data_IF_507709498352
#
_entry.id   IF_507709498352
#
_cell.length_a   1.000
_cell.length_b   1.000
_cell.length_c   1.000
_cell.angle_alpha   90.00
_cell.angle_beta   90.00
_cell.angle_gamma   90.00
#
_symmetry.space_group_name_H-M   'P 1'
#
loop_
_entity.id
_entity.type
_entity.pdbx_description
1 polymer ?
#
# COMPACT_ATOMS: atom_id res chain seq x y z
N UNK A 1 -10.37 21.10 -8.64
CA UNK A 1 -9.45 21.98 -8.83
C UNK A 1 -8.58 22.21 -10.66
N UNK A 2 -8.08 22.66 -10.30
CA UNK A 2 -7.13 23.33 -11.93
C UNK A 2 -6.13 22.22 -12.10
N UNK A 3 -6.01 22.22 -13.65
CA UNK A 3 -5.14 20.96 -13.90
C UNK A 3 -3.66 21.50 -14.01
N UNK A 4 -3.31 22.46 -13.90
CA UNK A 4 -2.34 23.27 -13.75
C UNK A 4 -1.79 23.22 -11.78
N UNK A 5 -2.65 22.93 -11.01
CA UNK A 5 -2.30 22.56 -9.78
C UNK A 5 -2.10 21.45 -9.48
N UNK A 6 -3.33 20.27 -10.01
CA UNK A 6 -3.23 18.87 -10.07
C UNK A 6 -1.42 18.56 -10.68
N UNK A 7 -0.62 18.84 -11.84
CA UNK A 7 0.29 18.67 -12.54
C UNK A 7 1.36 19.56 -10.99
N UNK A 8 1.57 20.55 -10.75
CA UNK A 8 2.32 20.76 -9.62
C UNK A 8 2.46 20.14 -8.67
N UNK A 9 1.15 19.58 -8.08
CA UNK A 9 1.35 18.50 -6.77
C UNK A 9 2.49 17.27 -7.34
N UNK A 10 2.44 16.80 -8.10
CA UNK A 10 3.12 15.51 -8.94
C UNK A 10 4.38 16.36 -9.47
N UNK A 11 4.49 17.31 -9.58
CA UNK A 11 6.53 17.59 -10.08
C UNK A 11 6.62 18.19 -8.38
N UNK A 12 5.79 18.90 -7.03
CA UNK A 12 6.62 18.96 -6.31
C UNK A 12 7.10 17.84 -5.09
N UNK A 13 5.89 16.66 -5.49
CA UNK A 13 6.43 15.55 -4.50
C UNK A 13 6.92 14.23 -5.86
N UNK A 14 7.84 15.00 -6.41
CA UNK A 14 8.05 13.62 -7.70
C UNK A 14 9.62 13.08 -6.75
N UNK A 15 9.74 12.92 -5.50
CA UNK A 15 11.07 12.34 -4.56
C UNK A 15 10.26 11.32 -4.08
N UNK A 16 11.17 10.36 -3.58
CA UNK A 16 11.32 9.21 -2.81
C UNK A 16 10.72 9.55 -1.37
N UNK A 17 9.72 8.96 -0.54
CA UNK A 17 8.79 9.62 0.50
C UNK A 17 9.04 8.01 1.52
N UNK A 18 9.20 7.56 2.18
CA UNK A 18 9.23 6.10 2.56
C UNK A 18 8.76 6.76 3.66
N UNK A 19 8.12 5.31 4.23
CA UNK A 19 6.68 5.76 5.57
C UNK A 19 8.00 6.00 6.38
N UNK A 20 7.58 6.84 7.47
CA UNK A 20 8.26 7.19 8.44
C UNK A 20 9.58 7.71 8.63
N UNK A 21 9.95 8.41 7.24
CA UNK A 21 10.68 9.28 7.01
C UNK A 21 10.56 11.03 6.68
N UNK A 22 11.79 11.53 7.15
CA UNK A 22 11.75 13.32 6.58
C UNK A 22 11.28 13.39 5.32
N UNK A 23 11.41 12.91 4.34
CA UNK A 23 10.90 12.75 3.12
C UNK A 23 9.29 13.15 2.89
N UNK A 24 8.72 11.78 4.00
CA UNK A 24 7.33 11.33 4.02
C UNK A 24 6.56 12.92 4.82
N UNK A 25 7.35 13.14 5.72
CA UNK A 25 6.94 14.35 6.68
C UNK A 25 6.86 15.21 5.54
N UNK A 26 7.83 15.60 4.96
CA UNK A 26 7.51 17.21 4.57
C UNK A 26 6.72 16.96 3.32
N UNK A 27 6.40 15.63 2.32
CA UNK A 27 5.04 15.49 1.94
C UNK A 27 3.90 15.75 2.16
N UNK A 28 3.86 15.58 4.10
CA UNK A 28 2.18 15.75 4.64
C UNK A 28 2.39 16.73 4.78
N UNK A 29 3.16 18.06 5.18
CA UNK A 29 3.66 19.29 5.45
C UNK A 29 3.06 20.17 4.17
N UNK A 30 3.49 19.65 2.72
CA UNK A 30 3.37 20.42 1.48
C UNK A 30 2.17 20.26 1.46
N UNK A 31 1.32 18.87 1.47
CA UNK A 31 -0.08 18.41 1.49
C UNK A 31 -1.34 19.02 2.40
N UNK A 32 -0.81 19.33 3.61
CA UNK A 32 -1.16 20.38 4.55
C UNK A 32 -1.52 21.56 3.97
N UNK A 33 -0.32 22.34 3.54
CA UNK A 33 -0.06 23.58 2.74
C UNK A 33 -0.88 23.91 1.66
N UNK A 34 -0.99 22.87 0.83
CA UNK A 34 -1.60 23.29 -0.29
C UNK A 34 -2.91 22.83 -0.16
N UNK A 35 -3.38 21.83 0.96
CA UNK A 35 -4.92 22.55 1.62
C UNK A 35 -5.52 23.87 2.14
N UNK A 36 -4.59 24.61 2.79
CA UNK A 36 -4.76 25.75 3.34
C UNK A 36 -4.68 26.26 2.00
N UNK A 37 -3.49 26.56 1.14
CA UNK A 37 -3.58 27.46 0.03
C UNK A 37 -5.14 27.47 -0.86
N UNK A 38 -5.70 26.15 -0.49
CA UNK A 38 -7.32 26.19 -1.00
C UNK A 38 -8.44 26.45 -0.38
N UNK A 39 -8.37 27.11 1.27
CA UNK A 39 -8.91 27.62 2.24
C UNK A 39 -9.61 26.68 2.78
N UNK A 40 -8.77 25.40 2.91
CA UNK A 40 -8.96 23.86 3.53
C UNK A 40 -8.54 24.13 4.97
N UNK A 41 -9.06 23.73 6.35
CA UNK A 41 -8.39 23.79 7.48
C UNK A 41 -7.60 22.08 7.65
N UNK A 42 -6.44 21.39 7.42
CA UNK A 42 -5.94 20.59 7.50
C UNK A 42 -5.20 20.44 9.12
N UNK A 43 -5.15 19.38 9.03
CA UNK A 43 -4.43 19.35 10.65
C UNK A 43 -3.61 17.98 10.34
N UNK A 44 -2.11 18.11 11.10
CA UNK A 44 -1.55 16.42 11.30
C UNK A 44 -2.16 15.23 12.14
N UNK A 45 -1.86 14.18 12.01
CA UNK A 45 -2.29 13.39 13.51
C UNK A 45 -1.18 12.52 13.02
N UNK A 46 -0.47 12.37 14.40
CA UNK A 46 0.97 11.21 14.38
C UNK A 46 0.67 9.76 14.74
N UNK A 47 1.07 8.85 14.37
CA UNK A 47 1.04 7.69 14.87
C UNK A 47 2.39 7.12 14.72
N UNK A 48 2.91 6.16 15.76
CA UNK A 48 4.06 5.99 15.72
C UNK A 48 4.28 4.46 14.79
N UNK A 49 5.72 4.20 14.25
CA UNK A 49 6.24 3.46 13.59
C UNK A 49 7.53 2.84 13.91
N UNK A 50 7.48 1.31 13.64
CA UNK A 50 9.04 0.95 13.84
C UNK A 50 9.92 1.02 12.47
N UNK A 51 10.64 1.71 12.67
CA UNK A 51 12.01 1.89 11.58
C UNK A 51 13.61 1.34 12.11
N UNK A 52 14.09 0.89 10.53
CA UNK A 52 15.60 0.70 10.70
C UNK A 52 16.30 0.92 10.13
N UNK A 53 17.75 1.15 10.23
CA UNK A 53 18.46 1.70 9.30
C UNK A 53 19.66 0.89 9.39
N UNK A 54 19.65 0.37 7.69
CA UNK A 54 21.03 -0.90 8.03
C UNK A 54 22.30 0.29 7.52
N UNK A 55 23.03 -0.58 8.80
CA UNK A 55 24.35 0.30 8.81
C UNK A 55 25.41 -0.48 7.93
N UNK A 56 25.32 -2.07 8.02
CA UNK A 56 26.04 -3.14 7.13
C UNK A 56 25.31 -4.67 6.51
N UNK A 57 24.78 -4.82 5.61
CA UNK A 57 24.74 -5.78 4.55
C UNK A 57 25.63 -6.50 4.44
N UNK A 58 26.24 -8.05 4.07
CA UNK A 58 26.85 -8.57 3.49
C UNK A 58 26.53 -10.12 3.52
N UNK A 59 26.33 -10.51 1.74
CA UNK A 59 26.25 -11.84 1.76
C UNK A 59 27.32 -12.17 0.99
N UNK A 60 27.98 -13.24 1.18
CA UNK A 60 28.98 -14.38 0.85
C UNK A 60 28.38 -15.84 0.13
N UNK A 61 28.68 -15.98 -0.72
CA UNK A 61 28.32 -17.65 -1.47
C UNK A 61 29.27 -18.34 -1.63
N UNK A 62 29.24 -19.52 -1.12
CA UNK A 62 30.76 -20.25 -1.67
C UNK A 62 31.87 -19.42 -1.74
N UNK A 63 32.05 -18.13 -0.59
CA UNK A 63 33.60 -17.02 -0.70
C UNK A 63 33.01 -16.06 -1.70
N UNK A 64 32.37 -16.23 -2.13
CA UNK A 64 31.76 -15.08 -3.29
C UNK A 64 31.44 -13.81 -2.67
N UNK A 65 31.48 -12.66 -2.49
CA UNK A 65 30.77 -11.82 -2.14
C UNK A 65 29.82 -11.17 -3.07
N UNK A 66 28.35 -11.17 -2.83
CA UNK A 66 27.27 -10.80 -3.72
C UNK A 66 26.77 -9.61 -3.12
N UNK A 67 26.63 -8.56 -4.14
CA UNK A 67 25.98 -7.58 -3.97
C UNK A 67 24.44 -8.07 -3.56
N UNK A 68 24.03 -7.16 -2.27
CA UNK A 68 22.76 -7.38 -1.11
C UNK A 68 22.09 -6.09 -0.84
N UNK A 69 21.04 -5.84 -0.27
CA UNK A 69 20.51 -5.38 0.56
C UNK A 69 19.85 -5.83 1.97
N UNK A 70 20.34 -5.46 3.04
CA UNK A 70 19.17 -6.40 3.87
C UNK A 70 18.33 -5.57 4.00
N UNK A 71 17.75 -6.72 4.71
CA UNK A 71 15.81 -6.58 5.19
C UNK A 71 15.93 -5.83 6.89
N UNK A 72 15.33 -4.77 6.26
CA UNK A 72 14.73 -3.90 7.43
C UNK A 72 13.80 -4.63 8.34
N UNK A 73 14.28 -4.22 9.63
CA UNK A 73 13.70 -4.74 11.26
C UNK A 73 13.88 -6.63 11.13
N UNK A 74 14.94 -7.21 10.53
CA UNK A 74 14.84 -8.60 10.37
C UNK A 74 16.14 -8.84 11.62
N UNK A 75 16.46 -7.68 12.70
CA UNK A 75 17.17 -7.90 13.33
C UNK A 75 18.74 -7.88 12.66
N UNK A 76 19.75 -8.02 14.05
CA UNK A 76 21.67 -7.69 13.90
C UNK A 76 21.96 -9.31 13.72
N UNK A 77 22.71 -9.41 13.56
CA UNK A 77 23.85 -10.85 13.88
C UNK A 77 24.51 -11.68 12.57
N UNK A 78 24.91 -12.61 12.74
CA UNK A 78 25.85 -13.46 11.72
C UNK A 78 25.15 -14.62 11.70
N UNK A 79 25.11 -14.96 10.28
CA UNK A 79 24.46 -16.39 10.34
C UNK A 79 25.27 -17.21 9.26
N UNK A 80 25.96 -18.24 8.61
CA UNK A 80 27.03 -18.85 8.16
C UNK A 80 26.05 -20.39 8.03
N UNK A 81 25.52 -21.43 7.29
CA UNK A 81 24.89 -22.30 6.64
C UNK A 81 25.06 -22.42 5.64
N UNK A 82 24.34 -24.18 5.11
CA UNK A 82 24.43 -24.65 3.75
C UNK A 82 23.53 -23.72 2.86
N UNK A 83 23.66 -23.77 1.76
CA UNK A 83 22.45 -22.74 1.25
C UNK A 83 21.12 -23.94 0.36
N UNK A 84 20.10 -23.36 0.07
CA UNK A 84 18.95 -24.61 0.20
C UNK A 84 18.13 -23.06 -1.27
N UNK A 85 18.16 -24.02 -2.16
CA UNK A 85 16.82 -23.14 -2.88
C UNK A 85 15.53 -23.68 -2.80
N UNK A 86 14.64 -23.04 -2.27
CA UNK A 86 13.56 -23.50 -2.13
C UNK A 86 12.12 -23.11 -3.24
N UNK A 87 11.96 -24.04 -4.04
CA UNK A 87 11.07 -23.61 -5.04
C UNK A 87 9.28 -23.61 -5.16
N UNK A 88 9.26 -24.51 -3.89
CA UNK A 88 7.53 -24.86 -3.49
C UNK A 88 7.87 -25.29 -2.30
N UNK A 89 6.32 -24.28 -1.83
CA UNK A 89 5.89 -24.53 -0.41
C UNK A 89 5.48 -26.51 -0.31
N UNK A 90 5.94 -27.30 -0.48
CA UNK A 90 5.32 -28.65 -0.42
C UNK A 90 6.18 -29.01 0.45
N UNK A 91 5.50 -30.13 1.45
CA UNK A 91 6.26 -30.79 2.58
C UNK A 91 7.86 -31.20 2.35
N UNK A 92 7.95 -31.90 1.08
CA UNK A 92 9.38 -32.36 1.01
C UNK A 92 9.92 -31.44 0.41
N UNK A 93 9.68 -30.31 -0.05
CA UNK A 93 10.63 -29.00 -0.15
C UNK A 93 10.80 -28.28 0.95
N UNK A 94 10.08 -28.24 2.17
CA UNK A 94 10.36 -27.42 3.03
C UNK A 94 10.78 -28.08 4.31
N UNK A 95 11.07 -29.40 4.41
CA UNK A 95 11.85 -29.90 4.83
C UNK A 95 13.26 -30.02 4.44
N UNK A 96 13.65 -29.39 3.66
CA UNK A 96 15.23 -29.22 3.32
C UNK A 96 15.80 -27.90 3.97
N UNK A 97 14.98 -27.05 4.52
CA UNK A 97 15.41 -25.72 5.00
C UNK A 97 15.73 -25.68 6.60
N UNK A 98 15.49 -26.99 7.10
CA UNK A 98 16.30 -27.23 8.19
C UNK A 98 17.77 -26.85 8.65
N UNK A 99 18.08 -25.84 9.70
CA UNK A 99 19.44 -25.41 9.27
C UNK A 99 19.92 -24.73 8.46
N UNK A 100 19.47 -24.53 7.44
CA UNK A 100 20.02 -23.66 6.12
C UNK A 100 19.57 -22.16 5.81
N UNK A 101 20.30 -21.47 5.54
CA UNK A 101 19.72 -20.45 4.72
C UNK A 101 19.16 -21.10 3.49
N UNK A 102 18.03 -20.19 3.37
CA UNK A 102 16.99 -20.72 2.00
C UNK A 102 17.14 -19.30 1.25
N UNK A 103 17.36 -19.74 -0.08
CA UNK A 103 16.96 -18.49 -1.03
C UNK A 103 15.29 -19.05 -1.83
N UNK A 104 14.89 -18.25 -1.97
CA UNK A 104 13.15 -18.55 -2.17
C UNK A 104 13.03 -17.67 -3.41
N UNK A 105 11.57 -18.34 -4.35
CA UNK A 105 11.10 -17.53 -5.84
C UNK A 105 10.03 -16.95 -4.70
N UNK A 106 9.96 -15.78 -5.18
CA UNK A 106 8.72 -14.92 -4.86
C UNK A 106 8.47 -13.60 -3.33
N UNK A 107 7.44 -13.06 -2.91
CA UNK A 107 7.55 -12.16 -2.24
C UNK A 107 7.55 -13.05 -0.44
N UNK A 108 8.60 -12.45 0.27
CA UNK A 108 8.03 -12.75 1.19
C UNK A 108 7.02 -12.32 2.08
N UNK A 109 5.94 -13.03 2.29
CA UNK A 109 4.35 -12.93 2.68
C UNK A 109 4.69 -13.55 4.22
N UNK A 110 3.69 -13.60 4.70
CA UNK A 110 3.65 -14.28 6.25
C UNK A 110 3.87 -15.67 6.27
N UNK A 111 2.85 -16.16 5.59
CA UNK A 111 2.99 -17.81 5.31
C UNK A 111 4.33 -18.29 4.92
N UNK A 112 4.81 -18.08 4.35
CA UNK A 112 6.20 -17.75 3.70
C UNK A 112 7.16 -17.65 4.62
N UNK A 113 6.66 -17.01 5.57
CA UNK A 113 8.10 -16.67 6.93
C UNK A 113 7.65 -17.80 7.57
N UNK A 114 6.09 -17.66 8.04
CA UNK A 114 6.33 -18.89 8.82
C UNK A 114 6.80 -20.44 8.67
N UNK A 115 6.32 -20.82 7.50
CA UNK A 115 7.16 -21.72 6.83
C UNK A 115 8.38 -21.82 6.99
N UNK A 116 9.03 -20.76 6.86
CA UNK A 116 10.50 -20.97 7.27
C UNK A 116 10.77 -21.25 8.42
N UNK A 117 10.14 -20.74 9.65
CA UNK A 117 10.23 -20.72 10.67
C UNK A 117 10.09 -22.41 11.20
N UNK A 118 8.80 -22.46 10.75
CA UNK A 118 8.67 -23.67 11.36
C UNK A 118 9.40 -25.16 10.95
N UNK A 119 10.20 -24.95 9.86
CA UNK A 119 11.17 -26.05 9.37
C UNK A 119 12.65 -25.78 9.56
N UNK A 120 12.70 -24.53 10.36
CA UNK A 120 14.19 -24.60 10.92
C UNK A 120 14.74 -24.07 10.48
N UNK A 121 14.56 -23.08 9.47
CA UNK A 121 15.45 -22.24 8.12
C UNK A 121 16.25 -21.33 9.59
N UNK A 122 17.39 -21.21 9.01
CA UNK A 122 18.52 -19.83 9.71
C UNK A 122 18.67 -18.70 9.44
N UNK A 123 18.18 -18.35 8.03
CA UNK A 123 18.76 -17.15 7.39
C UNK A 123 17.96 -17.52 6.17
N UNK A 124 17.52 -16.23 5.14
CA UNK A 124 16.72 -16.41 4.09
C UNK A 124 17.22 -15.30 2.78
N UNK A 125 17.18 -15.56 1.60
CA UNK A 125 17.43 -14.34 1.05
C UNK A 125 16.13 -14.63 0.01
N UNK A 126 16.21 -13.24 0.06
CA UNK A 126 14.97 -12.90 -1.79
C UNK A 126 15.69 -12.20 -2.55
N UNK A 127 14.79 -12.22 -3.30
CA UNK A 127 15.80 -11.46 -4.57
C UNK A 127 14.67 -10.40 -5.82
N UNK A 128 14.70 -9.86 -6.15
CA UNK A 128 13.65 -8.82 -7.07
C UNK A 128 14.50 -8.45 -8.53
N UNK A 129 13.91 -7.80 -8.72
CA UNK A 129 14.35 -7.51 -10.51
C UNK A 129 13.80 -8.29 -11.73
N UNK A 130 14.88 -7.85 -12.86
CA UNK A 130 14.50 -8.74 -13.96
C UNK A 130 15.99 -9.34 -14.68
N UNK A 131 16.54 -10.38 -14.83
CA UNK A 131 17.63 -10.78 -15.59
C UNK A 131 18.06 -10.23 -16.86
N UNK A 132 17.30 -9.34 -17.37
CA UNK A 132 17.49 -8.35 -18.17
C UNK A 132 17.86 -7.39 -18.20
N UNK A 133 17.96 -6.68 -16.95
CA UNK A 133 18.03 -5.37 -16.50
C UNK A 133 19.02 -5.52 -14.97
N UNK A 134 19.75 -6.04 -15.24
CA UNK A 134 20.83 -6.86 -13.77
C UNK A 134 21.44 -5.10 -13.55
N UNK A 135 21.53 -4.44 -13.88
CA UNK A 135 22.25 -3.04 -13.08
C UNK A 135 20.97 -2.08 -12.67
N UNK A 136 19.70 -2.69 -12.77
CA UNK A 136 18.80 -1.69 -11.79
C UNK A 136 18.93 -2.06 -10.48
N UNK A 137 18.51 -0.82 -10.00
CA UNK A 137 18.64 -1.16 -8.34
C UNK A 137 17.77 -1.45 -7.92
N UNK A 138 17.26 -2.30 -6.54
CA UNK A 138 16.49 -3.56 -5.90
C UNK A 138 16.14 -2.55 -5.01
N UNK A 139 14.31 -2.78 -4.44
CA UNK A 139 13.86 -2.45 -3.05
C UNK A 139 14.62 -2.54 -1.73
N UNK A 140 14.59 -1.93 -1.01
CA UNK A 140 14.48 -2.16 0.32
C UNK A 140 13.62 -2.81 0.78
N UNK A 141 13.32 -4.33 1.24
CA UNK A 141 12.48 -4.94 1.67
C UNK A 141 12.43 -4.86 3.19
N UNK A 142 11.40 -4.92 3.47
CA UNK A 142 11.08 -4.93 5.46
C UNK A 142 10.61 -6.14 5.56
N UNK A 143 10.90 -6.69 6.65
CA UNK A 143 10.62 -7.74 7.62
C UNK A 143 9.21 -7.14 8.86
N UNK A 144 8.35 -6.59 8.28
CA UNK A 144 7.15 -6.39 8.88
C UNK A 144 6.86 -6.83 10.18
N UNK A 145 6.55 -6.32 11.02
CA UNK A 145 6.37 -6.55 12.40
C UNK A 145 5.54 -7.53 12.59
N UNK A 146 4.32 -7.53 11.52
CA UNK A 146 2.68 -8.29 11.56
C UNK A 146 3.35 -9.70 10.99
N UNK A 147 4.15 -9.49 10.02
CA UNK A 147 5.06 -11.01 9.45
C UNK A 147 5.97 -11.68 10.29
N UNK A 148 6.99 -10.88 11.28
CA UNK A 148 7.50 -11.71 12.42
C UNK A 148 6.91 -12.02 13.19
N UNK A 149 6.24 -11.30 14.24
CA UNK A 149 5.39 -12.05 15.31
C UNK A 149 6.49 -11.65 16.10
N UNK A 150 7.42 -11.21 16.32
CA UNK A 150 8.28 -11.11 17.32
C UNK A 150 9.19 -11.92 16.78
N UNK A 151 9.16 -13.06 16.20
CA UNK A 151 10.49 -13.73 15.49
C UNK A 151 11.41 -13.27 14.70
N UNK A 152 12.39 -13.12 14.50
CA UNK A 152 13.56 -12.52 13.07
C UNK A 152 14.88 -13.73 13.06
N UNK A 153 14.43 -13.84 11.61
CA UNK A 153 15.66 -14.21 10.75
C UNK A 153 16.67 -13.27 10.03
N UNK A 154 17.62 -13.33 10.04
CA UNK A 154 18.54 -12.53 9.48
C UNK A 154 18.63 -13.21 7.85
N UNK A 155 17.97 -11.67 6.70
CA UNK A 155 18.00 -11.72 5.86
C UNK A 155 18.05 -10.67 4.86
N UNK A 156 18.13 -11.10 3.78
CA UNK A 156 19.25 -10.29 2.59
C UNK A 156 18.15 -10.50 0.99
N UNK A 157 18.29 -8.96 0.61
CA UNK A 157 17.76 -8.80 -0.70
C UNK A 157 18.67 -8.49 -1.54
N UNK A 158 18.55 -9.93 -2.87
CA UNK A 158 19.44 -9.44 -3.96
C UNK A 158 18.83 -9.21 -5.87
N UNK A 159 19.64 -8.94 -6.64
CA UNK A 159 18.77 -9.07 -7.83
C UNK A 159 19.06 -10.66 -8.02
N UNK A 160 17.56 -10.61 -8.92
CA UNK A 160 17.22 -11.84 -9.85
C UNK A 160 18.53 -12.28 -10.84
N UNK A 161 19.11 -11.44 -11.02
CA UNK A 161 20.84 -12.16 -11.74
C UNK A 161 21.39 -12.67 -10.98
N UNK A 162 21.26 -12.19 -9.63
CA UNK A 162 22.43 -12.77 -8.96
C UNK A 162 21.92 -14.20 -8.44
N UNK A 163 20.56 -14.26 -7.86
CA UNK A 163 19.73 -15.32 -8.25
C UNK A 163 20.08 -16.45 -8.97
N UNK A 164 19.53 -16.46 -9.86
CA UNK A 164 19.84 -16.80 -11.20
C UNK A 164 21.61 -17.47 -11.03
N UNK A 165 22.47 -16.72 -11.14
CA UNK A 165 23.83 -17.41 -11.40
C UNK A 165 24.25 -18.07 -9.74
N UNK A 166 23.44 -17.66 -8.83
CA UNK A 166 23.84 -18.59 -7.61
C UNK A 166 23.25 -19.91 -7.82
N UNK A 167 22.26 -20.17 -8.21
CA UNK A 167 21.50 -21.70 -8.77
C UNK A 167 22.09 -21.85 -9.77
N UNK A 168 22.47 -21.46 -10.94
CA UNK A 168 23.08 -22.05 -11.98
C UNK A 168 24.92 -22.41 -11.27
N UNK A 169 25.38 -21.51 -10.63
CA UNK A 169 26.62 -22.52 -9.91
C UNK A 169 26.38 -23.40 -9.23
N UNK A 170 24.95 -24.33 -8.71
CA UNK A 170 25.15 -24.99 -7.74
C UNK A 170 25.72 -24.77 -6.67
N UNK A 171 25.66 -23.88 -5.76
CA UNK A 171 26.19 -22.63 -4.47
C UNK A 171 25.87 -23.76 -3.29
N UNK A 172 26.31 -24.25 -2.34
CA UNK A 172 26.39 -24.98 -1.19
C UNK A 172 26.69 -24.29 0.01
N UNK A 173 26.94 -23.16 0.50
CA UNK A 173 27.48 -22.12 1.43
C UNK A 173 26.65 -21.11 1.31
N UNK A 174 26.10 -20.59 2.01
CA UNK A 174 25.94 -19.07 2.28
C UNK A 174 26.16 -18.43 3.66
N UNK A 175 26.66 -17.23 3.60
CA UNK A 175 26.64 -16.30 5.01
C UNK A 175 26.73 -14.64 5.15
N UNK A 176 25.35 -14.81 6.14
CA UNK A 176 24.73 -13.22 6.03
C UNK A 176 25.54 -12.96 7.18
N UNK A 177 25.66 -11.83 7.18
CA UNK A 177 26.32 -10.20 7.51
C UNK A 177 25.12 -9.40 7.98
N UNK A 178 24.43 -8.85 8.85
CA UNK A 178 23.50 -8.58 8.92
C UNK A 178 23.41 -7.05 10.09
N UNK A 179 24.11 -5.95 10.19
CA UNK A 179 24.08 -5.05 11.25
C UNK A 179 22.96 -3.93 10.92
N UNK A 180 21.94 -3.28 11.37
CA UNK A 180 20.96 -2.67 11.55
C UNK A 180 20.40 -1.59 13.13
N UNK A 181 20.24 -0.50 13.40
CA UNK A 181 19.65 0.16 14.21
C UNK A 181 18.47 0.08 13.96
N UNK A 182 17.47 -0.56 14.82
CA UNK A 182 15.70 -0.61 14.85
C UNK A 182 15.84 0.62 15.91
N UNK A 183 14.44 1.35 15.81
CA UNK A 183 14.08 2.63 16.66
C UNK A 183 12.65 3.05 16.04
N UNK A 184 12.30 3.61 17.06
CA UNK A 184 10.88 4.05 16.96
C UNK A 184 11.00 5.36 16.21
N UNK A 185 10.11 5.98 15.32
CA UNK A 185 9.77 7.44 14.93
C UNK A 185 8.14 7.13 14.63
N UNK A 186 8.07 8.39 13.35
CA UNK A 186 6.69 9.15 13.69
C UNK A 186 6.39 8.54 11.82
N UNK A 187 5.15 8.68 12.25
CA UNK A 187 4.58 9.24 10.71
C UNK A 187 2.84 9.87 11.16
N UNK A 188 2.78 10.11 9.63
CA UNK A 188 1.19 11.25 10.23
C UNK A 188 0.23 11.13 8.77
N UNK A 189 -1.09 11.11 9.61
CA UNK A 189 -2.09 11.44 8.39
C UNK A 189 -2.15 12.89 8.67
N UNK A 190 -2.37 13.19 6.96
CA UNK A 190 -3.20 14.84 7.48
C UNK A 190 -5.00 14.41 6.59
N UNK A 191 -5.27 15.47 7.52
CA UNK A 191 -6.89 15.12 7.94
C UNK A 191 -7.41 16.63 7.38
N UNK A 192 -8.70 16.35 6.59
CA UNK A 192 -9.48 17.26 6.27
C UNK A 192 -10.86 16.91 7.01
N UNK A 193 -11.37 18.20 7.50
CA UNK A 193 -12.67 17.87 8.03
C UNK A 193 -13.84 19.01 7.11
N UNK A 194 -14.77 18.49 6.78
CA UNK A 194 -15.77 19.78 6.02
C UNK A 194 -17.07 19.23 7.02
N UNK A 195 -17.77 20.25 7.74
CA UNK A 195 -18.76 19.63 8.59
C UNK A 195 -19.93 19.45 7.87
N UNK A 196 -21.03 18.40 8.07
CA UNK A 196 -21.87 18.64 7.17
C UNK A 196 -23.96 19.19 8.29
N UNK A 197 -24.57 18.99 7.81
CA UNK A 197 -25.80 18.45 8.32
C UNK A 197 -25.70 17.71 9.37
N UNK A 198 -25.13 16.44 9.34
CA UNK A 198 -25.46 15.31 10.07
C UNK A 198 -23.85 15.05 10.58
N UNK A 199 -24.29 14.53 11.76
CA UNK A 199 -22.43 14.04 12.54
C UNK A 199 -22.40 12.44 11.44
N UNK A 200 -22.92 12.02 10.88
CA UNK A 200 -22.72 10.70 10.36
C UNK A 200 -21.79 11.00 9.16
N UNK A 201 -20.47 10.14 8.84
CA UNK A 201 -19.49 10.58 7.76
C UNK A 201 -19.29 9.95 6.79
N UNK A 202 -19.12 10.39 5.71
CA UNK A 202 -18.22 10.27 4.93
C UNK A 202 -16.57 9.95 4.56
N UNK A 203 -15.79 8.81 4.63
CA UNK A 203 -14.17 9.08 4.78
C UNK A 203 -13.83 9.44 3.71
N UNK A 204 -12.99 9.68 2.93
CA UNK A 204 -12.36 9.72 1.79
C UNK A 204 -11.13 9.40 2.26
N UNK A 205 -9.93 8.43 1.36
CA UNK A 205 -8.72 7.74 1.80
C UNK A 205 -7.87 7.76 0.65
N UNK A 206 -6.57 8.23 0.58
CA UNK A 206 -5.62 8.00 -0.06
C UNK A 206 -3.84 8.26 0.35
N UNK A 207 -3.10 6.87 0.10
CA UNK A 207 -1.72 7.38 0.50
C UNK A 207 -1.00 8.42 0.08
N UNK A 208 0.15 9.02 0.73
CA UNK A 208 1.10 10.04 0.21
C UNK A 208 2.46 9.42 0.14
N UNK A 209 2.75 7.80 0.83
CA UNK A 209 4.24 7.69 0.78
C UNK A 209 4.95 6.87 -0.24
N UNK A 210 5.72 6.32 -0.42
CA UNK A 210 5.97 5.68 -1.75
C UNK A 210 6.91 4.55 -0.97
N UNK A 211 7.13 3.31 -1.90
CA UNK A 211 8.21 2.74 -1.80
C UNK A 211 9.60 3.18 -2.03
N UNK A 212 11.03 2.47 -1.32
CA UNK A 212 12.33 3.08 -1.56
C UNK A 212 13.07 3.42 -2.88
N UNK A 213 12.35 2.98 -3.81
CA UNK A 213 12.58 3.24 -5.40
C UNK A 213 11.74 3.78 -6.01
N UNK A 214 9.93 4.64 -5.73
CA UNK A 214 9.66 4.92 -6.52
C UNK A 214 9.56 6.29 -5.92
N UNK A 215 8.84 7.36 -6.79
CA UNK A 215 8.57 8.68 -6.67
C UNK A 215 7.00 8.47 -6.41
N UNK A 216 6.49 7.50 -6.26
CA UNK A 216 4.75 6.80 -6.36
C UNK A 216 4.27 8.09 -6.98
N UNK A 217 4.29 8.44 -8.15
CA UNK A 217 3.13 9.30 -8.95
C UNK A 217 1.65 9.04 -9.09
N UNK A 218 1.56 7.99 -9.66
CA UNK A 218 1.04 6.80 -10.00
C UNK A 218 0.57 5.85 -8.94
N UNK A 219 1.39 5.57 -8.00
CA UNK A 219 1.12 5.21 -6.68
C UNK A 219 1.96 5.58 -5.26
N UNK A 220 1.22 6.60 -4.74
CA UNK A 220 -0.30 6.57 -4.87
C UNK A 220 -0.95 8.39 -4.55
N UNK A 221 0.52 9.14 -5.26
CA UNK A 221 0.20 10.46 -5.06
C UNK A 221 -0.97 11.19 -5.91
N UNK A 222 -1.59 10.11 -7.09
CA UNK A 222 -2.22 10.07 -8.20
C UNK A 222 -3.72 9.92 -7.04
N UNK A 223 -4.05 9.04 -6.19
CA UNK A 223 -5.19 8.98 -5.16
C UNK A 223 -5.25 10.57 -4.14
N UNK A 224 -3.84 11.01 -3.76
CA UNK A 224 -4.03 12.36 -2.92
C UNK A 224 -4.35 13.36 -3.77
N UNK A 225 -4.17 13.65 -4.89
CA UNK A 225 -4.43 14.92 -6.02
C UNK A 225 -5.95 14.66 -5.83
N UNK A 226 -6.39 13.84 -6.30
CA UNK A 226 -8.14 13.19 -6.27
C UNK A 226 -8.95 13.26 -5.20
N UNK A 227 -8.45 13.22 -3.86
CA UNK A 227 -9.52 13.44 -2.59
C UNK A 227 -9.09 15.09 -2.40
N UNK A 228 -7.96 15.56 -2.56
CA UNK A 228 -7.91 16.95 -2.40
C UNK A 228 -8.77 17.89 -3.39
N UNK A 229 -8.83 17.44 -5.04
CA UNK A 229 -9.60 17.74 -5.67
C UNK A 229 -10.85 17.70 -5.30
N UNK A 230 -11.34 16.91 -4.48
CA UNK A 230 -12.66 16.35 -4.03
C UNK A 230 -12.59 17.37 -2.77
N UNK A 231 -12.08 17.47 -2.23
CA UNK A 231 -11.97 18.12 -0.92
C UNK A 231 -12.57 19.99 -1.21
N UNK A 232 -11.61 20.43 -2.30
CA UNK A 232 -12.13 21.76 -2.85
C UNK A 232 -13.48 22.09 -3.64
N UNK A 233 -13.87 20.71 -4.12
CA UNK A 233 -15.65 20.69 -4.33
C UNK A 233 -15.97 20.89 -3.80
N UNK A 234 -16.47 20.07 -2.48
CA UNK A 234 -16.95 19.48 -1.58
C UNK A 234 -17.56 21.09 -0.66
N UNK A 235 -15.89 21.36 -0.39
CA UNK A 235 -16.18 23.01 0.26
C UNK A 235 -17.10 24.56 -0.48
N UNK A 236 -17.03 24.08 -1.24
CA UNK A 236 -17.87 24.66 -2.41
C UNK A 236 -19.53 24.96 -2.60
N UNK A 237 -19.72 23.13 -2.17
CA UNK A 237 -21.07 22.42 -2.81
C UNK A 237 -21.51 22.19 -1.52
N UNK A 238 -22.92 22.21 -1.85
CA UNK A 238 -23.65 21.19 -0.38
C UNK A 238 -23.61 20.04 -0.52
N UNK A 239 -23.27 19.40 0.63
CA UNK A 239 -23.77 18.31 1.73
C UNK A 239 -23.84 18.25 2.46
N UNK A 240 -25.09 17.24 2.74
CA UNK A 240 -25.62 16.52 3.93
C UNK A 240 -24.36 15.78 4.82
N UNK A 241 -23.80 14.94 4.61
CA UNK A 241 -22.66 14.41 5.39
C UNK A 241 -22.05 14.99 5.44
N UNK A 242 -21.36 15.07 6.68
CA UNK A 242 -20.07 15.26 7.25
C UNK A 242 -19.07 14.65 6.64
N UNK A 243 -18.35 15.26 5.70
CA UNK A 243 -16.85 14.77 5.05
C UNK A 243 -15.55 14.44 5.80
N UNK A 244 -14.96 13.64 6.13
CA UNK A 244 -13.35 13.56 6.18
C UNK A 244 -12.77 13.21 5.36
N UNK A 245 -11.31 13.86 5.23
CA UNK A 245 -10.04 13.63 3.65
C UNK A 245 -8.94 13.22 4.58
N UNK A 246 -8.52 11.94 4.20
CA UNK A 246 -7.62 11.41 4.95
C UNK A 246 -6.56 10.99 4.12
N UNK A 247 -5.23 11.82 4.03
CA UNK A 247 -4.50 11.21 3.14
C UNK A 247 -3.66 10.38 4.11
N UNK A 248 -3.26 8.92 3.80
CA UNK A 248 -2.73 8.60 4.80
C UNK A 248 -1.09 8.14 4.46
N UNK A 249 -0.36 8.45 5.82
CA UNK A 249 0.80 7.54 5.92
C UNK A 249 1.57 6.18 6.31
N UNK A 250 2.64 6.34 5.08
CA UNK A 250 3.22 4.65 5.80
C UNK A 250 2.12 3.44 5.07
N UNK A 251 1.37 3.91 4.36
CA UNK A 251 0.64 2.68 3.14
C UNK A 251 1.24 1.37 3.07
N UNK A 252 2.44 1.91 2.31
CA UNK A 252 3.20 0.82 1.71
C UNK A 252 4.14 -0.23 2.82
N UNK A 253 4.23 0.51 3.77
CA UNK A 253 4.91 -0.62 4.88
C UNK A 253 3.90 -1.25 5.77
N UNK A 254 2.14 -1.22 5.16
CA UNK A 254 1.12 -2.35 5.56
C UNK A 254 0.09 -1.60 6.07
N UNK A 255 -0.29 -1.06 5.91
CA UNK A 255 -1.55 0.47 5.71
C UNK A 255 -1.44 1.02 7.57
N UNK A 256 -0.57 1.49 7.55
CA UNK A 256 0.13 1.89 8.97
C UNK A 256 -0.98 2.93 9.33
N UNK A 257 -0.76 4.27 8.78
CA UNK A 257 -1.35 5.78 8.32
C UNK A 257 -3.13 4.65 8.75
N UNK A 258 -3.62 4.42 7.73
CA UNK A 258 -4.84 3.89 8.07
C UNK A 258 -5.47 3.15 9.61
N UNK A 259 -4.86 2.11 9.82
CA UNK A 259 -4.88 0.84 10.88
C UNK A 259 -4.95 2.06 12.36
N UNK A 260 -3.92 2.88 11.65
CA UNK A 260 -3.48 3.70 13.37
C UNK A 260 -5.17 4.67 13.11
N UNK A 261 -5.23 5.30 12.53
CA UNK A 261 -6.79 6.40 12.29
C UNK A 261 -7.85 5.53 13.03
N UNK A 262 -7.65 4.35 12.07
CA UNK A 262 -9.32 2.97 12.84
C UNK A 262 -9.21 2.42 14.27
N UNK A 263 -7.85 2.71 14.94
CA UNK A 263 -7.57 2.73 16.37
C UNK A 263 -7.54 3.81 16.82
N UNK A 264 -7.43 5.28 16.90
CA UNK A 264 -7.13 6.12 16.93
C UNK A 264 -8.80 7.14 17.96
N UNK A 265 -9.28 6.30 16.34
CA UNK A 265 -10.75 6.88 16.37
C UNK A 265 -11.91 5.86 16.14
N UNK A 266 -11.64 4.44 16.45
CA UNK A 266 -12.36 3.81 17.10
C UNK A 266 -13.71 3.70 17.65
N UNK A 267 -14.12 4.73 18.24
CA UNK A 267 -15.41 4.90 18.97
C UNK A 267 -16.58 5.75 17.98
N UNK A 268 -15.80 6.30 16.81
CA UNK A 268 -16.13 7.27 15.78
C UNK A 268 -16.79 6.08 14.50
N UNK A 269 -16.34 5.19 14.75
CA UNK A 269 -16.19 4.47 13.10
C UNK A 269 -17.67 3.96 12.96
N UNK A 270 -18.68 3.76 13.86
CA UNK A 270 -20.05 3.36 14.11
C UNK A 270 -21.02 4.80 13.32
N UNK A 271 -20.52 5.70 13.18
CA UNK A 271 -20.92 6.87 12.67
C UNK A 271 -20.87 7.23 11.12
N UNK A 272 -19.63 6.36 10.79
CA UNK A 272 -18.98 5.98 8.88
C UNK A 272 -19.89 5.68 8.54
N UNK A 273 -20.66 5.98 7.44
CA UNK A 273 -21.41 5.52 6.51
C UNK A 273 -20.87 5.07 5.52
N UNK A 274 -19.60 5.16 5.07
CA UNK A 274 -19.25 4.55 3.28
C UNK A 274 -17.58 5.35 3.80
N UNK A 275 -16.63 4.58 3.10
CA UNK A 275 -15.09 4.94 3.00
C UNK A 275 -15.49 5.19 1.56
N UNK A 276 -14.47 6.01 0.69
CA UNK A 276 -14.39 5.87 -0.38
C UNK A 276 -12.59 5.93 -0.58
N UNK A 277 -12.19 5.11 -1.26
CA UNK A 277 -10.82 5.15 -1.52
C UNK A 277 -10.20 5.35 -2.52
N UNK A 278 -8.96 6.06 -2.95
CA UNK A 278 -8.66 6.47 -3.83
C UNK A 278 -7.32 6.14 -4.54
N UNK A 279 -6.76 4.60 -5.11
CA UNK A 279 -5.58 4.33 -4.79
C UNK A 279 -5.27 4.00 -6.83
N UNK A 280 -3.72 4.77 -7.49
CA UNK A 280 -3.97 4.40 -8.63
C UNK A 280 -4.78 4.95 -9.36
N UNK A 281 -5.16 6.05 -9.61
CA UNK A 281 -6.00 6.80 -10.56
C UNK A 281 -5.07 7.99 -11.63
N UNK A 282 -6.23 8.12 -12.72
CA UNK A 282 -5.59 9.00 -13.69
C UNK A 282 -4.53 8.62 -14.73
N UNK A 283 -4.09 7.85 -14.42
CA UNK A 283 -3.14 6.90 -15.57
C UNK A 283 -3.73 7.27 -17.00
N UNK A 284 -2.74 7.54 -17.56
CA UNK A 284 -3.08 8.03 -19.52
C UNK A 284 -3.95 6.56 -20.21
N UNK A 285 -3.96 5.34 -19.30
CA UNK A 285 -4.39 4.10 -20.19
C UNK A 285 -4.84 3.28 -18.71
N UNK A 286 -5.30 2.14 -18.95
CA UNK A 286 -6.15 1.25 -18.21
C UNK A 286 -7.03 1.17 -18.15
N UNK A 287 -8.08 0.25 -16.96
CA UNK A 287 -9.40 -0.20 -17.01
C UNK A 287 -9.72 1.01 -15.86
N UNK A 288 -10.80 1.81 -15.33
CA UNK A 288 -11.25 2.26 -14.35
C UNK A 288 -12.01 1.06 -13.53
N UNK A 289 -11.63 0.77 -12.18
CA UNK A 289 -12.17 -0.34 -11.67
C UNK A 289 -12.78 0.07 -10.08
N UNK A 290 -13.76 -0.41 -9.77
CA UNK A 290 -14.03 -0.37 -8.61
C UNK A 290 -14.45 -1.38 -7.47
N UNK A 291 -13.54 -1.66 -6.52
CA UNK A 291 -13.36 -2.69 -5.73
C UNK A 291 -14.24 -2.71 -4.63
N UNK A 292 -15.55 -3.31 -4.37
CA UNK A 292 -16.54 -2.97 -3.25
C UNK A 292 -16.73 -3.90 -1.95
N UNK A 293 -15.98 -3.56 -0.85
CA UNK A 293 -15.81 -4.21 0.06
C UNK A 293 -17.04 -3.77 0.99
N UNK A 294 -18.05 -4.18 0.67
CA UNK A 294 -19.76 -3.95 1.32
C UNK A 294 -20.58 -5.12 0.05
N UNK A 295 -21.90 -5.00 0.66
CA UNK A 295 -22.83 -5.44 -0.19
C UNK A 295 -22.94 -5.28 -1.55
N UNK A 296 -23.23 -6.59 -2.08
CA UNK A 296 -23.49 -6.50 -4.23
C UNK A 296 -24.28 -5.41 -4.87
N UNK A 297 -25.32 -4.62 -3.74
CA UNK A 297 -26.13 -3.81 -4.23
C UNK A 297 -25.07 -2.57 -4.69
N UNK A 298 -24.55 -1.99 -3.96
CA UNK A 298 -22.94 -1.07 -4.47
C UNK A 298 -22.32 -1.31 -5.59
N UNK A 299 -22.34 -2.40 -5.71
CA UNK A 299 -21.74 -2.92 -7.02
C UNK A 299 -22.47 -2.42 -8.40
N UNK A 300 -24.10 -3.34 -8.06
CA UNK A 300 -25.23 -2.60 -9.05
C UNK A 300 -24.72 -1.12 -9.22
N UNK A 301 -24.98 -0.42 -8.07
CA UNK A 301 -25.12 1.06 -8.07
C UNK A 301 -24.11 1.93 -8.85
N UNK A 302 -23.23 1.52 -8.47
CA UNK A 302 -21.79 2.28 -9.53
C UNK A 302 -21.95 1.90 -10.84
N UNK A 303 -22.15 0.52 -11.19
CA UNK A 303 -22.33 -0.33 -12.30
C UNK A 303 -23.10 0.93 -13.19
N UNK A 304 -24.90 1.25 -12.78
CA UNK A 304 -25.31 1.81 -13.14
C UNK A 304 -24.92 3.31 -13.03
N UNK A 305 -24.71 4.12 -12.31
CA UNK A 305 -24.14 5.05 -11.97
C UNK A 305 -23.07 5.73 -13.86
N UNK A 306 -22.22 4.64 -13.79
CA UNK A 306 -21.30 4.37 -14.83
C UNK A 306 -22.05 3.90 -16.31
N UNK A 307 -23.23 3.69 -16.43
CA UNK A 307 -23.89 3.69 -17.60
C UNK A 307 -24.66 4.96 -17.95
N UNK A 308 -25.32 5.98 -17.11
CA UNK A 308 -25.99 6.60 -16.63
C UNK A 308 -24.93 7.90 -17.40
N UNK A 309 -23.60 7.85 -16.60
CA UNK A 309 -22.99 9.52 -16.64
C UNK A 309 -22.12 8.94 -17.68
N UNK A 310 -22.15 7.48 -18.64
CA UNK A 310 -21.21 7.44 -20.07
C UNK A 310 -19.70 6.80 -20.15
N UNK A 311 -19.57 6.75 -18.48
CA UNK A 311 -17.93 6.32 -17.95
C UNK A 311 -18.16 4.95 -18.16
N UNK A 312 -17.18 4.55 -18.24
CA UNK A 312 -16.83 3.18 -18.25
C UNK A 312 -16.17 2.56 -16.78
N UNK A 313 -16.84 1.68 -16.00
CA UNK A 313 -16.65 1.24 -14.86
C UNK A 313 -16.57 0.14 -14.56
N UNK A 314 -15.33 -1.00 -14.46
CA UNK A 314 -15.95 -2.14 -13.80
C UNK A 314 -15.68 -2.64 -12.38
N UNK A 315 -16.99 -2.36 -11.52
CA UNK A 315 -17.72 -2.56 -10.43
C UNK A 315 -17.50 -4.02 -9.87
N UNK A 316 -16.80 -4.62 -8.70
CA UNK A 316 -16.99 -5.79 -8.25
C UNK A 316 -16.76 -6.03 -6.70
N UNK A 317 -17.08 -6.80 -6.38
CA UNK A 317 -17.46 -7.22 -4.93
C UNK A 317 -15.78 -7.92 -4.69
N UNK A 318 -15.35 -7.22 -3.74
CA UNK A 318 -13.70 -8.07 -3.13
C UNK A 318 -13.16 -7.22 -2.17
N UNK A 319 -11.94 -7.62 -1.63
CA UNK A 319 -10.64 -6.70 -0.47
C UNK A 319 -10.03 -6.16 -1.78
N UNK A 320 -9.73 -4.56 -1.04
CA UNK A 320 -8.90 -3.77 -1.95
C UNK A 320 -7.57 -3.86 -1.36
N UNK A 321 -6.01 -4.17 -1.63
CA UNK A 321 -5.59 -3.96 -0.89
C UNK A 321 -4.52 -2.91 -0.42
N UNK A 322 -5.67 -1.71 -0.13
CA UNK A 322 -5.45 -0.71 0.59
C UNK A 322 -5.82 0.12 1.55
N UNK A 323 -5.71 1.68 1.93
CA UNK A 323 -6.82 1.95 3.17
C UNK A 323 -8.10 2.19 3.61
N UNK A 324 -8.81 1.55 2.45
CA UNK A 324 -10.42 1.48 2.75
C UNK A 324 -10.12 -0.12 3.80
N UNK A 325 -9.12 -0.85 3.52
CA UNK A 325 -8.93 -2.30 4.58
C UNK A 325 -9.77 -2.43 6.01
N UNK A 326 -8.46 -1.56 6.79
CA UNK A 326 -8.33 -1.17 7.94
C UNK A 326 -9.84 -0.64 8.45
N UNK A 327 -10.68 -0.11 7.92
CA UNK A 327 -12.05 0.51 8.07
C UNK A 327 -13.05 -0.83 7.62
N UNK A 328 -12.72 -1.34 6.24
CA UNK A 328 -13.78 -2.46 6.16
C UNK A 328 -13.67 -3.56 7.28
N UNK A 329 -12.30 -3.84 8.00
CA UNK A 329 -12.55 -4.87 8.90
C UNK A 329 -12.86 -4.48 10.44
N UNK A 330 -13.28 -3.13 10.84
CA UNK A 330 -13.96 -2.63 11.76
C UNK A 330 -15.64 -2.72 11.13
N UNK A 331 -15.78 -2.91 10.04
CA UNK A 331 -17.40 -3.17 10.06
C UNK A 331 -17.95 -2.14 8.68
N UNK A 332 -16.87 -1.03 8.37
CA UNK A 332 -17.64 -0.17 7.47
C UNK A 332 -17.49 -0.46 6.13
N UNK A 333 -18.35 0.14 5.36
CA UNK A 333 -18.53 -0.38 4.40
C UNK A 333 -17.37 0.15 3.12
N UNK A 334 -16.50 0.15 2.19
CA UNK A 334 -15.88 0.57 1.73
C UNK A 334 -15.81 0.20 0.43
N UNK A 335 -15.18 1.41 -0.59
CA UNK A 335 -15.30 1.16 -1.77
C UNK A 335 -13.74 1.78 -2.45
N UNK A 336 -13.17 0.95 -3.10
CA UNK A 336 -11.51 1.46 -3.50
C UNK A 336 -12.02 1.81 -5.27
N UNK A 337 -11.45 2.98 -5.94
CA UNK A 337 -11.26 3.64 -7.13
C UNK A 337 -9.97 3.29 -7.49
N UNK A 338 -9.70 2.66 -9.13
CA UNK A 338 -8.29 2.71 -9.36
C UNK A 338 -8.56 2.10 -11.02
N UNK A 339 -7.90 3.12 -11.72
CA UNK A 339 -7.61 3.02 -13.30
C UNK A 339 -6.52 2.09 -13.45
N UNK A 340 -6.80 0.78 -13.13
CA UNK A 340 -6.01 -0.42 -13.48
C UNK A 340 -4.87 -0.58 -14.76
N UNK A 341 -3.95 0.04 -14.90
CA UNK A 341 -2.86 -0.10 -15.87
C UNK A 341 -2.07 -2.42 -16.15
N UNK A 342 -1.65 -1.86 -17.35
CA UNK A 342 -0.55 -3.26 -17.12
C UNK A 342 1.00 -2.96 -16.43
N UNK A 343 1.25 -3.69 -15.73
CA UNK A 343 2.52 -3.95 -14.93
C UNK A 343 3.27 -3.12 -16.17
N UNK A 344 3.65 -3.79 -17.30
CA UNK A 344 4.35 -3.16 -18.27
C UNK A 344 4.49 -1.84 -19.32
N UNK A 345 3.16 -0.92 -18.86
CA UNK A 345 3.13 0.65 -19.19
C UNK A 345 2.87 1.15 -17.93
N UNK A 346 2.56 1.24 -16.83
CA UNK A 346 2.58 1.94 -15.36
C UNK A 346 3.52 0.51 -14.29
N UNK A 347 4.43 0.54 -14.38
CA UNK A 347 5.15 -0.61 -13.01
C UNK A 347 5.16 0.53 -11.86
N UNK A 348 4.49 0.29 -11.11
CA UNK A 348 4.82 0.68 -9.25
C UNK A 348 5.68 -0.19 -8.92
N UNK A 349 6.32 0.27 -7.78
CA UNK A 349 7.60 0.07 -6.41
C UNK A 349 8.21 0.19 -6.92
N UNK A 350 9.03 0.74 -8.07
CA UNK A 350 9.98 0.99 -8.99
C UNK A 350 10.05 2.45 -9.33
N UNK A 351 11.75 2.86 -9.95
CA UNK A 351 11.91 4.43 -10.21
C UNK A 351 10.98 4.39 -11.36
N UNK A 352 10.28 3.24 -11.97
CA UNK A 352 9.45 4.08 -13.24
C UNK A 352 8.00 4.70 -13.11
N UNK A 353 7.65 4.81 -11.81
CA UNK A 353 6.24 5.30 -11.06
C UNK A 353 6.63 6.44 -10.96
N UNK A 354 6.71 7.72 -12.09
CA UNK A 354 6.37 8.79 -12.69
C UNK A 354 5.47 9.51 -13.24
N UNK A 355 5.81 10.56 -12.99
CA UNK A 355 4.39 11.03 -13.69
C UNK A 355 4.19 11.13 -15.42
N UNK A 356 5.42 10.27 -15.83
CA UNK A 356 5.00 10.27 -17.48
C UNK A 356 3.90 9.24 -17.71
N UNK A 357 3.85 8.62 -17.12
CA UNK A 357 2.63 7.56 -16.98
C UNK A 357 1.33 8.40 -16.72
N UNK A 358 0.94 9.22 -15.93
CA UNK A 358 -0.39 10.56 -15.80
C UNK A 358 -0.38 11.04 -17.33
N UNK A 359 -2.25 11.43 -17.07
CA UNK A 359 -2.35 12.75 -18.06
C UNK A 359 -3.77 13.08 -17.18
N UNK A 360 -3.48 14.57 -17.12
CA UNK A 360 -4.47 15.39 -16.33
C UNK A 360 -6.03 15.56 -17.07
N UNK A 361 -6.18 15.08 -18.05
CA UNK A 361 -7.03 14.91 -18.80
C UNK A 361 -8.29 13.98 -18.00
N UNK A 362 -7.00 12.72 -17.91
CA UNK A 362 -8.25 11.45 -17.34
C UNK A 362 -8.05 11.67 -15.95
N UNK A 363 -6.87 12.52 -15.39
CA UNK A 363 -7.40 12.80 -14.05
C UNK A 363 -8.53 13.09 -13.67
N UNK A 364 -8.86 14.26 -14.79
CA UNK A 364 -10.09 15.32 -14.12
C UNK A 364 -11.07 14.18 -14.26
N UNK A 365 -11.31 13.25 -15.61
CA UNK A 365 -12.35 12.32 -15.94
C UNK A 365 -12.58 11.37 -14.43
N UNK A 366 -11.56 10.82 -14.13
CA UNK A 366 -11.78 10.04 -12.98
C UNK A 366 -11.95 10.87 -11.81
N UNK A 367 -11.37 11.51 -11.31
CA UNK A 367 -12.09 12.68 -10.21
C UNK A 367 -13.81 13.06 -10.41
N UNK A 368 -14.06 13.63 -11.78
CA UNK A 368 -15.21 13.76 -12.00
C UNK A 368 -16.30 12.65 -11.88
N UNK A 369 -16.00 11.40 -12.35
CA UNK A 369 -16.77 10.10 -11.74
C UNK A 369 -16.70 9.79 -10.44
N UNK A 370 -15.64 9.83 -9.87
CA UNK A 370 -15.67 9.70 -8.53
C UNK A 370 -16.35 10.54 -7.29
N UNK A 371 -16.69 12.46 -7.51
CA UNK A 371 -17.41 13.14 -7.50
C UNK A 371 -18.53 13.10 -7.23
N UNK A 372 -19.23 12.27 -8.59
CA UNK A 372 -20.58 12.24 -9.36
C UNK A 372 -21.30 11.43 -8.26
N UNK A 373 -20.28 10.03 -8.45
CA UNK A 373 -20.57 8.67 -7.10
C UNK A 373 -21.04 9.92 -5.64
N UNK A 374 -20.15 10.00 -5.44
CA UNK A 374 -19.47 10.78 -3.46
C UNK A 374 -20.54 11.65 -3.67
N UNK A 375 -20.93 12.56 -4.16
CA UNK A 375 -22.11 13.69 -3.74
C UNK A 375 -23.58 13.17 -3.90
N UNK A 376 -23.27 11.70 -4.49
CA UNK A 376 -24.95 10.95 -4.37
C UNK A 376 -25.30 10.76 -3.26
N UNK A 377 -24.11 10.10 -2.33
CA UNK A 377 -23.71 9.33 -1.44
C UNK A 377 -23.62 10.13 0.27
N UNK A 378 -23.26 11.78 -0.70
CA UNK A 378 -23.01 12.79 0.37
C UNK A 378 -24.31 13.64 0.74
N UNK A 379 -25.06 13.71 -0.53
CA UNK A 379 -26.38 13.97 -0.18
C UNK A 379 -27.73 13.60 -0.02
N UNK A 380 -27.32 12.16 0.39
CA UNK A 380 -28.76 11.38 0.32
C UNK A 380 -29.28 11.51 1.43
N UNK A 381 -30.62 11.17 1.58
CA UNK A 381 -31.69 11.52 2.52
C UNK A 381 -30.89 10.49 3.96
N UNK A 382 -30.84 9.22 3.60
CA UNK A 382 -30.18 7.94 4.03
C UNK A 382 -28.74 7.81 3.19
N UNK A 383 -27.61 7.14 3.57
CA UNK A 383 -26.77 6.91 3.01
C UNK A 383 -27.24 5.49 2.19
N UNK A 384 -27.46 5.02 1.11
CA UNK A 384 -27.96 3.82 0.24
C UNK A 384 -27.12 2.66 0.63
N UNK A 385 -26.38 2.55 1.14
CA UNK A 385 -25.55 1.39 1.53
C UNK A 385 -25.25 1.03 2.63
N UNK A 386 -25.62 -0.23 3.46
CA UNK A 386 -25.84 -1.36 4.07
C UNK A 386 -24.63 -1.64 5.32
N UNK A 387 -24.55 -0.97 6.29
CA UNK A 387 -23.90 -1.11 7.36
C UNK A 387 -22.74 -1.97 7.59
N UNK A 388 -24.00 -3.13 7.74
CA UNK A 388 -23.36 -4.59 7.83
C UNK A 388 -22.88 -5.31 6.61
N UNK A 389 -21.39 -5.56 7.23
CA UNK A 389 -20.56 -6.39 6.39
C UNK A 389 -20.90 -7.67 5.65
N UNK A 390 -21.04 -8.18 4.41
CA UNK A 390 -21.69 -9.02 4.16
C UNK A 390 -20.51 -10.68 4.76
N UNK A 391 -21.01 -11.59 5.32
CA UNK A 391 -20.24 -12.78 5.37
C UNK A 391 -19.14 -12.71 4.33
N UNK A 392 -19.43 -13.43 3.64
CA UNK A 392 -18.59 -13.49 2.20
C UNK A 392 -17.13 -12.42 2.35
N UNK A 393 -17.39 -11.13 2.56
CA UNK A 393 -16.48 -10.06 2.67
C UNK A 393 -15.59 -10.30 4.22
N UNK A 394 -16.14 -11.03 5.18
CA UNK A 394 -15.36 -10.82 6.29
C UNK A 394 -14.73 -12.05 5.94
N UNK A 395 -15.62 -13.16 4.96
CA UNK A 395 -14.37 -14.45 5.32
C UNK A 395 -12.96 -13.50 4.12
N UNK A 396 -13.12 -13.20 3.06
CA UNK A 396 -12.37 -12.38 2.37
C UNK A 396 -10.91 -11.54 3.06
N UNK A 397 -11.99 -10.65 4.20
CA UNK A 397 -10.87 -10.16 4.65
C UNK A 397 -9.96 -10.85 5.68
N UNK A 398 -10.62 -11.77 6.54
CA UNK A 398 -9.79 -12.91 7.67
C UNK A 398 -8.70 -13.50 6.63
N UNK A 399 -8.46 -13.86 5.27
CA UNK A 399 -8.09 -14.65 4.27
C UNK A 399 -7.02 -13.20 3.72
N UNK A 400 -7.32 -12.19 3.57
CA UNK A 400 -6.30 -10.88 3.41
C UNK A 400 -5.54 -10.69 4.96
N UNK A 401 -6.44 -10.26 5.90
CA UNK A 401 -5.67 -10.26 7.09
C UNK A 401 -5.12 -11.18 7.89
N UNK A 402 -4.49 -12.37 6.74
CA UNK A 402 -3.46 -13.71 7.69
C UNK A 402 -4.46 -14.34 8.71
N UNK A 403 -5.27 -14.11 9.11
CA UNK A 403 -6.53 -14.73 9.96
C UNK A 403 -6.56 -16.33 9.57
N UNK A 404 -6.71 -16.09 8.46
CA UNK A 404 -7.08 -17.57 7.64
C UNK A 404 -5.95 -17.80 6.71
N UNK A 405 -5.64 -19.11 6.28
CA UNK A 405 -4.81 -19.59 4.96
C UNK A 405 -6.16 -19.27 4.05
N UNK A 406 -5.59 -18.75 2.96
CA UNK A 406 -6.82 -19.00 1.91
C UNK A 406 -6.99 -20.44 1.56
N UNK A 407 -7.94 -20.62 0.82
CA UNK A 407 -8.11 -22.10 0.69
C UNK A 407 -7.56 -22.35 -0.82
N UNK A 408 -7.11 -23.31 -1.26
CA UNK A 408 -5.93 -23.33 -2.32
C UNK A 408 -7.35 -23.48 -3.51
#
# INVERSE_FOLDING_TARGET
MKKELMKKIFDDTAYVRTGGSDAEKRAAEYLRQTASDLGLEAHLEPFEVELATVEEAVLTVDGREIPCKGYLLAGSGEVEAPLYYLTESDRYSLSGCKGKIVLFDGYLGYWRYRELLENGAVGFISYDGNVNYADRDIDHRELRPHVAKGEKLLGVNINAKDAVDIVNSEAKTAKIVLKQREYKGNSHNVIIDLPGETPEQIIFTAHYDSTSLSQGAYDNMSGCVGIMAMAEYFAKNPHRYSLRFIFCGSEERGLLGSKAYCIQHEAELKDVALVINLDMIGCIMGKFISCVTAETALVNYISYLGSELGFQVKAYQDVYSSDSTPFADKGVPAVSFARAAGRDLAPIHNSYDTVAVMKMEQMQKDVDFITAFASRMANAAICPVAKEMPDNMKEKLDEYLLRKKKKA
#
